data_IF_343195869485
#
_entry.id   IF_343195869485
#
_cell.length_a   1.000
_cell.length_b   1.000
_cell.length_c   1.000
_cell.angle_alpha   90.00
_cell.angle_beta   90.00
_cell.angle_gamma   90.00
#
_symmetry.space_group_name_H-M   'P 1'
#
loop_
_entity.id
_entity.type
_entity.pdbx_description
1 polymer ?
#
# COMPACT_ATOMS: atom_id res chain seq x y z
N UNK A 1 -12.94 -22.73 11.72
CA UNK A 1 -11.52 -22.10 11.61
C UNK A 1 -11.89 -21.01 12.42
N UNK A 2 -10.93 -20.34 13.35
CA UNK A 2 -10.38 -19.33 13.84
C UNK A 2 -9.71 -18.45 12.66
N UNK A 3 -9.86 -17.31 12.72
CA UNK A 3 -9.11 -16.74 11.82
C UNK A 3 -7.65 -16.64 11.55
N UNK A 4 -7.00 -17.24 12.25
CA UNK A 4 -5.16 -17.79 12.35
C UNK A 4 -5.52 -18.90 11.90
N UNK A 5 -6.08 -19.77 11.92
CA UNK A 5 -6.02 -20.75 10.98
C UNK A 5 -6.52 -20.68 9.34
N UNK A 6 -7.57 -19.68 9.39
CA UNK A 6 -8.48 -19.51 7.86
C UNK A 6 -6.69 -18.95 7.52
N UNK A 7 -6.00 -17.81 7.76
CA UNK A 7 -5.26 -16.71 7.37
C UNK A 7 -3.78 -18.12 7.05
N UNK A 8 -3.18 -18.58 7.92
CA UNK A 8 -2.53 -19.55 8.07
C UNK A 8 -2.66 -20.41 6.59
N UNK A 9 -3.73 -21.18 6.41
CA UNK A 9 -4.29 -22.30 5.09
C UNK A 9 -3.91 -20.98 3.81
N UNK A 10 -5.12 -19.72 3.93
CA UNK A 10 -5.13 -19.16 2.86
C UNK A 10 -3.41 -18.59 2.22
N UNK A 11 -2.44 -18.55 3.57
CA UNK A 11 -1.27 -17.90 3.25
C UNK A 11 -0.09 -18.99 2.78
N UNK A 12 -0.73 -20.67 3.27
CA UNK A 12 0.27 -21.17 2.42
C UNK A 12 -0.02 -21.30 0.86
N UNK A 13 -1.20 -21.22 0.25
CA UNK A 13 -1.68 -21.13 -0.69
C UNK A 13 -1.11 -20.31 -1.45
N UNK A 14 -0.72 -19.09 -1.29
CA UNK A 14 -0.13 -17.99 -1.64
C UNK A 14 1.44 -17.93 -1.42
N UNK A 15 2.16 -19.15 -1.18
CA UNK A 15 3.21 -19.42 -0.32
C UNK A 15 3.97 -18.59 0.11
N UNK A 16 3.41 -17.84 0.88
CA UNK A 16 3.36 -17.27 2.52
C UNK A 16 3.80 -18.28 3.78
N UNK A 17 4.21 -18.02 5.35
CA UNK A 17 4.31 -18.47 5.97
C UNK A 17 4.46 -17.81 7.08
N UNK A 18 3.90 -18.22 8.51
CA UNK A 18 3.36 -16.94 9.62
C UNK A 18 4.37 -17.81 10.73
N UNK A 19 4.94 -16.84 11.59
CA UNK A 19 5.01 -17.30 12.70
C UNK A 19 3.71 -16.90 13.95
N UNK A 20 3.92 -18.09 15.08
CA UNK A 20 2.55 -17.77 15.68
C UNK A 20 2.63 -16.30 16.05
N UNK A 21 3.34 -15.35 16.22
CA UNK A 21 3.25 -14.12 16.86
C UNK A 21 2.22 -13.36 15.75
N UNK A 22 2.89 -13.48 14.68
CA UNK A 22 2.71 -12.83 13.54
C UNK A 22 1.06 -12.93 12.93
N UNK A 23 0.41 -14.54 13.66
CA UNK A 23 -0.77 -14.75 13.80
C UNK A 23 -1.64 -13.70 14.33
N UNK A 24 -1.20 -14.00 15.64
CA UNK A 24 -1.63 -13.50 16.82
C UNK A 24 -1.80 -11.60 16.39
N UNK A 25 -0.89 -11.42 15.89
CA UNK A 25 -1.16 -9.56 15.13
C UNK A 25 -1.95 -9.79 14.55
N UNK A 26 -1.95 -10.48 13.54
CA UNK A 26 -2.83 -10.25 12.21
C UNK A 26 -4.39 -10.63 12.76
N UNK A 27 -4.74 -11.83 13.54
CA UNK A 27 -5.66 -11.80 14.25
C UNK A 27 -6.45 -10.72 14.93
N UNK A 28 -5.37 -10.33 15.87
CA UNK A 28 -6.07 -9.22 16.58
C UNK A 28 -6.21 -7.65 15.81
N UNK A 29 -5.49 -7.62 14.89
CA UNK A 29 -5.72 -6.41 14.13
C UNK A 29 -6.94 -7.10 12.90
N UNK A 30 -7.34 -7.81 12.89
CA UNK A 30 -8.77 -8.52 12.24
C UNK A 30 -10.21 -7.98 13.17
N UNK A 31 -10.00 -7.92 15.06
CA UNK A 31 -11.15 -8.02 15.54
C UNK A 31 -11.14 -6.48 15.41
N UNK A 32 -10.07 -5.98 16.06
CA UNK A 32 -9.93 -4.33 15.79
C UNK A 32 -10.57 -4.16 14.60
N UNK A 33 -10.93 -4.38 13.10
CA UNK A 33 -11.02 -3.97 12.23
C UNK A 33 -12.36 -4.10 12.09
N UNK A 34 -12.93 -5.27 12.28
CA UNK A 34 -14.27 -5.21 12.07
C UNK A 34 -15.10 -5.11 13.28
N UNK A 35 -14.51 -4.76 14.71
CA UNK A 35 -15.26 -3.96 16.02
C UNK A 35 -15.48 -2.45 15.47
N UNK A 36 -14.10 -1.60 15.26
CA UNK A 36 -14.33 -0.43 14.56
C UNK A 36 -15.06 -0.17 13.17
N UNK A 37 -15.69 -0.87 12.38
CA UNK A 37 -15.82 -0.52 11.38
C UNK A 37 -17.40 -0.69 11.34
N UNK A 38 -18.02 -1.01 12.40
CA UNK A 38 -19.28 -1.38 13.00
C UNK A 38 -19.85 0.54 12.68
N UNK A 39 -18.69 0.92 13.26
CA UNK A 39 -19.40 2.84 13.62
C UNK A 39 -18.37 3.60 12.48
N UNK A 40 -17.08 3.32 11.73
CA UNK A 40 -16.50 3.88 11.03
C UNK A 40 -16.54 3.93 9.32
N UNK A 41 -16.99 2.81 8.83
CA UNK A 41 -17.20 2.08 7.63
C UNK A 41 -15.82 2.03 7.22
N UNK A 42 -14.83 1.47 7.34
CA UNK A 42 -13.13 1.26 7.16
C UNK A 42 -12.87 0.62 5.91
N UNK A 43 -13.89 -0.25 5.84
CA UNK A 43 -14.11 -1.67 4.60
C UNK A 43 -15.31 -2.32 4.32
N UNK A 44 -16.20 -2.43 3.30
CA UNK A 44 -16.83 -3.67 2.83
C UNK A 44 -17.07 -4.53 3.46
N UNK A 45 -15.94 -5.11 3.25
CA UNK A 45 -14.86 -6.71 4.02
C UNK A 45 -14.94 -6.99 5.44
N UNK A 46 -15.82 -7.68 5.66
CA UNK A 46 -15.33 -8.29 7.14
C UNK A 46 -15.79 -9.75 7.57
N UNK A 47 -16.02 -10.45 6.76
CA UNK A 47 -15.98 -12.01 6.58
C UNK A 47 -14.22 -12.32 6.80
N UNK A 48 -14.32 -13.30 7.83
CA UNK A 48 -12.89 -13.36 8.09
C UNK A 48 -12.35 -14.09 6.93
N UNK A 49 -12.50 -15.10 6.26
CA UNK A 49 -12.19 -15.63 5.15
C UNK A 49 -11.86 -14.48 4.21
N UNK A 50 -12.84 -13.73 3.57
CA UNK A 50 -12.42 -12.28 2.97
C UNK A 50 -11.33 -11.52 3.10
N UNK A 51 -11.29 -11.21 4.11
CA UNK A 51 -10.36 -10.70 5.02
C UNK A 51 -8.95 -10.89 4.95
N UNK A 52 -8.89 -12.24 5.58
CA UNK A 52 -7.65 -13.11 5.62
C UNK A 52 -6.98 -12.98 3.67
N UNK A 53 -7.89 -12.92 2.59
CA UNK A 53 -7.53 -13.07 1.32
C UNK A 53 -7.44 -11.89 0.72
N UNK A 54 -8.66 -11.21 1.36
CA UNK A 54 -8.48 -9.69 0.46
C UNK A 54 -7.98 -8.42 0.75
N UNK A 55 -7.71 -8.96 1.96
CA UNK A 55 -6.59 -7.59 2.77
C UNK A 55 -5.41 -8.29 3.60
N UNK A 56 -5.62 -9.07 4.17
CA UNK A 56 -4.31 -9.67 4.61
C UNK A 56 -3.08 -10.28 3.30
N UNK A 57 -3.64 -11.15 2.68
CA UNK A 57 -2.76 -12.03 1.81
C UNK A 57 -1.99 -11.17 0.85
N UNK A 58 -3.23 -10.71 0.21
CA UNK A 58 -3.39 -9.70 -0.84
C UNK A 58 -2.07 -8.38 -0.89
N UNK A 59 -2.16 -7.90 0.64
CA UNK A 59 -1.45 -7.03 1.00
C UNK A 59 0.37 -7.54 0.60
N UNK A 60 0.66 -8.60 1.56
CA UNK A 60 1.52 -9.39 1.60
C UNK A 60 2.28 -9.91 0.10
N UNK A 61 1.54 -9.82 -1.06
CA UNK A 61 1.96 -10.12 -2.52
C UNK A 61 2.56 -8.88 -2.85
N UNK A 62 2.40 -7.79 -2.06
CA UNK A 62 3.59 -6.58 -2.37
C UNK A 62 4.84 -6.91 -1.86
N UNK A 63 4.93 -7.74 -0.66
CA UNK A 63 6.21 -7.97 0.06
C UNK A 63 7.88 -8.39 -0.97
N UNK A 64 8.90 -8.07 -0.66
CA UNK A 64 9.83 -8.64 -0.74
C UNK A 64 10.86 -8.08 -0.49
N UNK A 65 11.71 -9.49 -0.37
CA UNK A 65 12.88 -9.89 0.76
C UNK A 65 13.92 -8.45 1.15
N UNK A 66 14.24 -7.84 -0.30
CA UNK A 66 14.99 -6.35 0.00
C UNK A 66 14.61 -5.48 0.83
N UNK A 67 12.79 -5.72 1.30
CA UNK A 67 12.52 -4.70 2.45
C UNK A 67 12.89 -4.79 3.46
N UNK A 68 13.76 -5.85 4.31
CA UNK A 68 13.90 -5.56 5.32
C UNK A 68 15.53 -4.53 6.50
N UNK A 69 15.00 -4.08 6.68
CA UNK A 69 15.22 -3.09 7.55
C UNK A 69 15.40 -1.21 7.00
N UNK A 70 14.30 -1.21 5.67
CA UNK A 70 14.77 -0.37 4.72
C UNK A 70 12.97 0.44 5.29
N UNK A 71 12.73 1.32 4.57
CA UNK A 71 12.10 2.62 4.71
C UNK A 71 10.70 2.21 3.59
N UNK A 72 9.60 2.44 4.04
CA UNK A 72 8.23 2.00 3.56
C UNK A 72 7.23 3.21 3.84
N UNK A 73 6.68 3.99 2.46
CA UNK A 73 5.58 4.71 2.70
C UNK A 73 4.30 4.02 2.03
N UNK A 74 2.90 4.38 2.82
CA UNK A 74 1.85 3.60 2.28
C UNK A 74 0.88 5.03 1.72
N UNK A 75 0.89 4.99 0.54
CA UNK A 75 -0.28 6.19 0.20
C UNK A 75 -1.53 5.91 -0.11
N UNK A 76 -2.41 7.13 0.69
CA UNK A 76 -3.45 6.64 1.31
C UNK A 76 -4.50 4.70 1.80
N UNK A 77 -3.45 5.03 2.60
CA UNK A 77 -3.07 3.56 3.61
C UNK A 77 -4.92 2.79 3.64
N UNK A 78 -5.79 4.43 3.99
CA UNK A 78 -6.55 3.60 3.95
C UNK A 78 -7.17 3.45 5.92
N UNK A 79 -7.50 1.66 5.95
CA UNK A 79 -7.52 0.90 7.15
C UNK A 79 -5.90 0.24 7.74
N UNK A 80 -5.07 0.53 6.73
CA UNK A 80 -3.49 0.22 7.01
C UNK A 80 -3.30 -0.77 5.85
N UNK A 81 -4.20 -0.82 4.55
CA UNK A 81 -3.33 -1.74 3.45
C UNK A 81 -3.06 -1.21 2.52
N UNK A 82 -1.52 -1.52 2.02
CA UNK A 82 -0.66 -2.89 2.63
C UNK A 82 0.06 -2.74 3.35
N UNK A 83 0.23 -1.59 4.15
CA UNK A 83 1.33 -1.10 5.17
C UNK A 83 1.31 -1.85 6.39
N UNK A 84 0.00 -1.74 6.84
CA UNK A 84 0.15 -2.65 8.48
C UNK A 84 0.41 -4.33 7.97
N UNK A 85 -0.06 -4.70 7.64
CA UNK A 85 0.37 -6.40 6.84
C UNK A 85 1.71 -6.19 6.55
N UNK A 86 2.13 -5.42 5.23
CA UNK A 86 3.98 -5.58 5.44
C UNK A 86 4.52 -5.39 6.69
N UNK A 87 4.20 -4.47 7.98
CA UNK A 87 5.16 -4.05 9.14
C UNK A 87 5.01 -6.05 10.12
N UNK A 88 3.74 -6.22 10.09
CA UNK A 88 3.72 -7.31 10.89
C UNK A 88 4.27 -8.58 9.93
N UNK A 89 4.29 -8.64 9.08
CA UNK A 89 5.30 -9.52 8.36
C UNK A 89 6.69 -9.57 8.48
N UNK A 90 7.03 -7.97 7.90
CA UNK A 90 8.39 -7.47 8.03
C UNK A 90 8.85 -6.77 9.29
N UNK A 91 9.26 -6.68 10.39
CA UNK A 91 9.18 -6.13 12.20
C UNK A 91 10.24 -5.11 11.49
N UNK A 92 11.25 -5.31 10.93
CA UNK A 92 12.15 -4.76 10.56
C UNK A 92 11.81 -3.53 9.69
N UNK A 93 11.04 -3.45 8.68
CA UNK A 93 10.52 -2.33 7.78
C UNK A 93 10.12 -1.29 8.88
N UNK A 94 11.00 0.04 8.48
CA UNK A 94 9.92 1.89 8.51
C UNK A 94 9.43 1.66 8.06
N UNK A 95 7.87 1.49 8.42
CA UNK A 95 6.54 1.85 8.10
C UNK A 95 6.24 3.62 8.08
N UNK A 96 5.55 3.94 7.28
CA UNK A 96 4.91 5.55 7.29
C UNK A 96 3.48 4.75 6.57
N UNK A 97 2.35 5.32 7.19
CA UNK A 97 1.44 5.29 7.03
C UNK A 97 0.73 6.65 6.69
N UNK A 98 0.20 7.43 5.43
CA UNK A 98 -0.50 8.76 4.87
C UNK A 98 -1.90 8.16 4.47
N UNK A 99 -2.45 8.94 4.74
CA UNK A 99 -3.74 9.48 4.88
C UNK A 99 -4.63 10.68 5.06
N UNK A 100 -5.49 11.35 4.17
CA UNK A 100 -6.08 12.99 4.13
C UNK A 100 -7.33 12.65 5.09
N UNK A 101 -7.76 11.22 5.96
CA UNK A 101 -8.89 10.84 7.05
C UNK A 101 -8.24 10.81 7.92
N UNK A 102 -8.17 12.00 8.87
CA UNK A 102 -7.94 11.73 10.25
C UNK A 102 -8.32 10.40 11.34
N UNK A 103 -9.96 10.20 10.73
CA UNK A 103 -10.78 9.34 11.56
C UNK A 103 -9.78 7.91 11.22
N UNK A 104 -9.52 7.72 10.51
CA UNK A 104 -8.72 6.66 9.66
C UNK A 104 -7.49 6.28 10.77
N UNK A 105 -6.55 7.65 10.36
CA UNK A 105 -5.66 7.31 11.25
C UNK A 105 -5.30 6.92 13.04
N UNK A 106 -6.45 7.48 13.32
CA UNK A 106 -6.62 7.37 14.67
C UNK A 106 -6.87 5.94 14.73
N UNK A 107 -7.73 5.32 13.81
CA UNK A 107 -7.63 3.88 14.08
C UNK A 107 -6.25 3.17 14.08
N UNK A 108 -5.99 3.49 12.82
CA UNK A 108 -4.49 3.06 13.04
C UNK A 108 -3.70 3.05 13.96
N UNK A 109 -3.32 3.83 14.63
CA UNK A 109 -2.50 4.66 15.68
C UNK A 109 -3.49 3.64 16.79
N UNK A 110 -4.46 3.26 16.70
CA UNK A 110 -4.82 2.20 17.81
C UNK A 110 -4.58 0.66 18.18
N UNK A 111 -4.62 -0.04 16.19
CA UNK A 111 -4.03 -0.64 16.06
C UNK A 111 -2.23 -0.87 16.48
N UNK A 112 -1.61 0.13 16.07
CA UNK A 112 -0.29 0.30 16.57
C UNK A 112 -0.07 0.16 17.79
N UNK A 113 -0.54 0.91 18.66
CA UNK A 113 0.00 0.51 20.03
C UNK A 113 -0.96 -0.71 20.66
N UNK A 114 -2.29 -1.28 20.27
CA UNK A 114 -2.15 -2.64 20.80
C UNK A 114 -1.89 -3.78 20.36
N UNK A 115 -1.42 -3.60 19.23
CA UNK A 115 -0.21 -4.55 18.69
C UNK A 115 1.29 -4.21 19.01
N UNK A 116 1.56 -3.72 19.50
CA UNK A 116 3.33 -2.85 20.12
C UNK A 116 3.53 -2.65 18.93
N UNK A 117 3.46 -2.59 17.73
CA UNK A 117 4.27 -2.52 16.71
C UNK A 117 5.39 -1.39 16.77
N UNK A 118 6.72 -1.19 16.35
CA UNK A 118 7.34 -0.24 16.38
C UNK A 118 7.87 -0.18 15.02
N UNK A 119 8.44 1.21 14.98
CA UNK A 119 9.06 1.61 13.34
C UNK A 119 7.84 1.89 12.51
N UNK A 120 6.95 1.93 13.20
CA UNK A 120 5.48 2.62 12.18
C UNK A 120 5.06 3.90 12.73
N UNK A 121 4.57 4.77 11.90
CA UNK A 121 3.87 5.94 12.10
C UNK A 121 2.93 6.28 11.32
N UNK A 122 1.42 7.20 11.64
CA UNK A 122 0.67 7.66 11.05
C UNK A 122 1.46 9.36 10.59
N UNK A 123 0.89 9.45 9.50
CA UNK A 123 0.95 11.15 9.16
C UNK A 123 -0.36 11.62 8.19
N UNK A 124 -1.12 12.89 8.80
CA UNK A 124 -2.18 13.27 8.41
C UNK A 124 -1.95 14.00 6.99
N UNK A 125 -1.53 13.66 6.26
CA UNK A 125 -1.50 15.16 4.79
C UNK A 125 -2.37 13.91 3.99
N UNK A 126 -2.59 15.24 2.70
CA UNK A 126 -2.25 14.37 1.19
C UNK A 126 -1.28 14.26 0.35
N UNK A 127 -1.18 13.16 -0.31
CA UNK A 127 -0.79 12.43 -1.23
C UNK A 127 0.46 14.08 -1.55
N UNK A 128 -0.44 14.57 -2.44
CA UNK A 128 0.20 15.88 -3.45
C UNK A 128 1.21 16.76 -1.95
N UNK A 129 0.93 16.96 -1.04
CA UNK A 129 1.35 17.83 0.35
C UNK A 129 2.54 17.14 0.60
N UNK A 130 2.44 15.58 1.11
CA UNK A 130 3.84 14.95 1.23
C UNK A 130 4.61 14.74 0.37
N UNK A 131 4.61 14.55 -0.97
CA UNK A 131 5.24 14.47 -2.21
C UNK A 131 6.03 16.03 -2.81
N UNK A 132 5.49 17.06 -1.98
CA UNK A 132 6.49 18.66 -1.75
C UNK A 132 6.88 18.71 -0.18
N UNK A 133 7.30 18.09 0.69
CA UNK A 133 7.27 18.02 1.94
C UNK A 133 8.90 17.56 1.81
N UNK A 134 9.79 18.68 2.67
CA UNK A 134 11.29 17.82 2.70
C UNK A 134 11.50 17.02 3.61
N UNK A 135 10.41 16.41 4.14
CA UNK A 135 9.91 15.74 5.07
C UNK A 135 9.78 14.04 4.36
N UNK A 136 9.39 14.51 3.56
CA UNK A 136 8.82 12.78 2.37
C UNK A 136 9.24 12.57 1.40
N UNK A 137 9.77 14.40 0.56
CA UNK A 137 9.94 14.08 -0.81
C UNK A 137 11.42 12.97 -0.88
N UNK A 138 11.08 11.87 -1.93
CA UNK A 138 12.56 11.80 -1.56
C UNK A 138 13.33 10.75 -0.82
N UNK A 139 12.31 10.07 0.18
CA UNK A 139 13.00 9.74 0.96
C UNK A 139 12.88 8.32 1.27
N UNK A 140 12.25 7.56 1.07
CA UNK A 140 11.63 6.18 1.06
C UNK A 140 12.36 4.83 -0.01
N UNK A 141 12.45 4.12 0.65
CA UNK A 141 12.66 2.99 0.00
C UNK A 141 11.94 2.47 -1.37
N UNK A 142 10.61 1.69 -0.68
CA UNK A 142 9.61 1.89 -1.14
C UNK A 142 8.53 2.67 -0.60
N UNK A 143 6.79 2.76 -1.80
CA UNK A 143 6.09 3.35 -1.57
C UNK A 143 4.86 2.55 -2.50
N UNK A 144 4.44 1.89 -1.34
CA UNK A 144 3.18 1.47 -1.94
C UNK A 144 1.53 2.09 -1.54
N UNK A 145 0.85 1.68 -2.13
CA UNK A 145 -0.30 2.39 -2.56
C UNK A 145 -1.19 1.12 -2.99
N UNK A 146 -2.69 0.87 -2.65
CA UNK A 146 -3.94 0.09 -3.00
C UNK A 146 -5.22 0.88 -3.55
N UNK A 147 -5.82 0.78 -3.85
CA UNK A 147 -6.81 1.76 -4.78
C UNK A 147 -7.29 2.75 -4.57
N UNK A 148 -6.46 3.63 -4.45
CA UNK A 148 -6.22 5.15 -4.03
C UNK A 148 -6.87 5.83 -5.50
N UNK A 149 -6.17 5.56 -6.67
CA UNK A 149 -6.49 6.39 -8.22
C UNK A 149 -5.95 5.26 -9.76
N UNK A 150 -6.35 5.35 -10.77
CA UNK A 150 -5.43 5.21 -11.98
C UNK A 150 -4.29 5.09 -11.67
N UNK A 151 -3.25 4.61 -12.28
CA UNK A 151 -2.14 4.82 -12.13
C UNK A 151 -1.28 5.81 -12.67
N UNK A 152 -1.92 6.92 -13.64
CA UNK A 152 -1.59 7.82 -14.44
C UNK A 152 -1.55 8.83 -12.95
N UNK A 153 -2.44 8.92 -12.21
CA UNK A 153 -2.52 10.25 -10.86
C UNK A 153 -1.79 9.34 -10.04
N UNK A 154 -1.83 8.20 -9.57
CA UNK A 154 -1.25 7.34 -8.59
C UNK A 154 0.38 7.65 -8.54
N UNK A 155 1.02 7.69 -9.36
CA UNK A 155 2.51 8.09 -10.32
C UNK A 155 3.12 9.01 -9.89
N UNK A 156 1.97 10.07 -9.87
CA UNK A 156 1.77 11.36 -9.06
C UNK A 156 1.95 11.44 -7.80
N UNK A 157 1.00 10.64 -7.20
CA UNK A 157 1.37 11.06 -5.60
C UNK A 157 2.11 10.13 -4.60
N UNK A 158 2.44 8.74 -5.98
CA UNK A 158 4.07 7.92 -4.95
C UNK A 158 5.38 8.15 -5.58
N UNK A 159 5.74 8.25 -6.89
CA UNK A 159 7.25 8.74 -7.38
C UNK A 159 7.47 9.59 -6.65
N UNK A 160 6.96 10.76 -6.06
CA UNK A 160 8.02 12.24 -5.63
C UNK A 160 8.26 11.62 -4.07
N UNK A 161 7.52 10.76 -3.39
CA UNK A 161 7.95 10.02 -2.42
C UNK A 161 9.53 8.97 -2.45
N UNK A 162 9.46 8.59 -3.70
CA UNK A 162 10.23 7.38 -3.44
C UNK A 162 11.70 8.29 -4.23
N UNK A 163 12.92 7.47 -3.40
CA UNK A 163 14.42 7.93 -3.06
C UNK A 163 14.64 7.99 -4.66
N UNK A 164 16.04 8.31 -5.15
CA UNK A 164 16.04 7.47 -6.67
C UNK A 164 17.17 6.45 -6.19
N UNK A 165 16.33 5.17 -7.18
CA UNK A 165 17.10 4.15 -6.97
C UNK A 165 15.96 2.98 -5.67
N UNK A 166 14.78 3.63 -5.43
CA UNK A 166 13.76 3.03 -4.75
C UNK A 166 12.40 2.58 -5.79
N UNK A 167 11.46 2.15 -5.29
CA UNK A 167 10.58 1.40 -5.72
C UNK A 167 9.29 1.74 -5.51
N UNK A 168 8.38 1.98 -6.16
CA UNK A 168 6.99 2.10 -6.00
C UNK A 168 6.21 1.43 -6.50
N UNK A 169 5.23 0.82 -5.83
CA UNK A 169 4.53 -0.95 -6.00
C UNK A 169 3.54 -0.90 -5.99
N UNK A 170 2.93 -0.92 -6.29
CA UNK A 170 1.00 -0.56 -7.09
C UNK A 170 0.46 -1.64 -6.95
N UNK A 171 -0.53 -1.76 -6.22
CA UNK A 171 -1.48 -3.28 -6.37
C UNK A 171 -2.89 -2.77 -6.76
N UNK A 172 -3.01 -3.67 -7.86
CA UNK A 172 -3.96 -3.38 -8.79
C UNK A 172 -5.42 -4.24 -9.18
N UNK A 173 -6.31 -3.89 -9.77
CA UNK A 173 -7.30 -4.81 -10.25
C UNK A 173 -7.26 -5.21 -11.68
N UNK A 174 -8.20 -5.80 -11.68
CA UNK A 174 -8.38 -6.48 -13.55
C UNK A 174 -7.80 -5.45 -14.49
N UNK A 175 -8.23 -4.23 -14.75
CA UNK A 175 -7.90 -3.31 -15.34
C UNK A 175 -5.92 -2.58 -15.26
N UNK A 176 -5.27 -3.45 -14.68
CA UNK A 176 -3.85 -2.92 -14.92
C UNK A 176 -3.12 -2.82 -16.38
N UNK A 177 -3.64 -3.64 -17.34
CA UNK A 177 -3.10 -3.62 -18.66
C UNK A 177 -3.50 -2.43 -19.33
N UNK A 178 -4.91 -1.70 -19.02
CA UNK A 178 -5.48 -0.42 -19.53
C UNK A 178 -4.76 0.71 -18.68
N UNK A 179 -4.28 0.52 -17.84
CA UNK A 179 -3.91 1.40 -16.46
C UNK A 179 -1.97 1.76 -16.78
N UNK A 180 -1.93 0.77 -17.63
CA UNK A 180 -0.11 0.69 -17.60
C UNK A 180 -0.04 1.40 -19.12
N UNK A 181 -0.69 1.26 -20.12
CA UNK A 181 -1.33 2.01 -21.29
C UNK A 181 -1.21 3.24 -20.98
N UNK A 182 -2.07 3.69 -20.02
CA UNK A 182 -2.69 5.56 -19.66
C UNK A 182 -1.94 6.29 -19.11
N UNK A 183 -1.02 5.34 -17.79
CA UNK A 183 0.19 5.75 -16.91
C UNK A 183 1.28 5.48 -17.60
N UNK A 184 1.99 4.89 -18.17
CA UNK A 184 3.07 5.21 -18.54
C UNK A 184 3.94 6.25 -18.87
N UNK A 185 3.18 7.42 -19.35
CA UNK A 185 3.79 8.68 -19.87
C UNK A 185 3.83 9.04 -18.74
N UNK A 186 2.56 9.27 -17.49
CA UNK A 186 3.12 9.74 -16.32
C UNK A 186 4.24 9.06 -15.84
N UNK A 187 4.43 8.28 -15.39
CA UNK A 187 5.49 7.41 -14.98
C UNK A 187 6.92 7.97 -15.17
N UNK A 188 6.70 7.89 -16.22
CA UNK A 188 8.57 8.70 -16.90
C UNK A 188 8.26 9.75 -17.29
N UNK A 189 7.41 11.15 -16.47
CA UNK A 189 7.87 11.85 -16.45
C UNK A 189 8.10 12.21 -15.12
N UNK A 190 7.56 11.23 -14.18
CA UNK A 190 7.84 11.78 -12.75
C UNK A 190 9.43 10.92 -12.61
N UNK A 191 10.37 10.74 -13.46
CA UNK A 191 11.45 9.93 -12.99
C UNK A 191 11.27 8.06 -13.21
N UNK A 192 10.30 7.69 -13.14
CA UNK A 192 9.53 6.29 -12.97
C UNK A 192 10.28 5.63 -14.71
N UNK A 193 10.46 4.17 -13.97
CA UNK A 193 10.42 3.31 -15.17
C UNK A 193 9.58 1.55 -14.51
N UNK A 194 8.46 1.91 -15.31
CA UNK A 194 7.76 0.30 -15.00
C UNK A 194 8.96 -0.91 -15.01
N UNK A 195 9.14 -2.08 -14.37
CA UNK A 195 9.93 -2.99 -14.20
C UNK A 195 9.42 -4.23 -14.79
N UNK A 196 7.99 -4.48 -13.64
CA UNK A 196 7.46 -5.44 -13.90
C UNK A 196 5.76 -5.34 -13.91
N UNK A 197 4.93 -5.67 -14.52
CA UNK A 197 3.27 -5.91 -13.82
C UNK A 197 3.23 -7.51 -14.55
N UNK A 198 3.30 -8.17 -12.90
CA UNK A 198 3.00 -9.29 -12.66
C UNK A 198 1.38 -9.92 -12.34
N UNK A 199 0.42 -10.32 -13.37
CA UNK A 199 -0.46 -10.71 -12.59
C UNK A 199 -0.64 -11.84 -11.69
N UNK A 200 -1.42 -11.43 -10.77
CA UNK A 200 -1.06 -12.11 -9.32
C UNK A 200 -2.64 -13.18 -9.19
N UNK A 201 -2.64 -14.12 -8.43
CA UNK A 201 -4.05 -14.71 -8.04
C UNK A 201 -3.78 -15.06 -6.42
N UNK A 202 -5.23 -14.37 -5.85
CA UNK A 202 -5.45 -14.65 -4.85
C UNK A 202 -5.99 -16.08 -4.53
N UNK A 203 -5.85 -16.74 -3.15
CA UNK A 203 -6.55 -18.06 -2.89
C UNK A 203 -7.75 -17.91 -2.78
N UNK A 204 -8.39 -18.65 -4.01
CA UNK A 204 -10.19 -19.37 -3.88
C UNK A 204 -10.41 -17.87 -5.19
N UNK A 205 -9.94 -17.32 -5.62
CA UNK A 205 -9.90 -16.08 -6.23
C UNK A 205 -9.74 -16.04 -8.04
N UNK A 206 -10.47 -15.23 -9.00
CA UNK A 206 -10.04 -15.36 -10.26
C UNK A 206 -10.37 -13.92 -10.32
N UNK A 207 -9.82 -12.54 -9.59
CA UNK A 207 -10.65 -11.38 -9.88
C UNK A 207 -9.18 -10.54 -10.44
N UNK A 208 -8.20 -11.24 -11.36
CA UNK A 208 -7.72 -10.32 -12.46
C UNK A 208 -6.85 -9.12 -11.77
N UNK A 209 -5.70 -9.55 -10.21
CA UNK A 209 -5.30 -8.53 -10.15
C UNK A 209 -3.86 -8.57 -10.05
N UNK A 210 -3.14 -7.53 -10.04
CA UNK A 210 -1.94 -7.25 -10.81
C UNK A 210 -0.80 -6.34 -9.78
N UNK A 211 0.82 -6.66 -9.35
CA UNK A 211 1.28 -5.88 -8.77
C UNK A 211 2.15 -5.50 -10.47
N UNK A 212 2.09 -3.61 -9.85
CA UNK A 212 3.11 -3.42 -10.67
C UNK A 212 4.64 -2.62 -10.14
N UNK A 213 5.09 -2.90 -10.46
CA UNK A 213 6.40 -2.58 -9.96
C UNK A 213 7.49 -1.37 -10.66
N UNK A 214 7.61 -0.19 -10.35
CA UNK A 214 8.25 1.23 -10.45
C UNK A 214 9.41 1.65 -10.46
N UNK A 215 10.83 1.34 -10.43
CA UNK A 215 11.94 1.73 -10.16
C UNK A 215 11.60 3.33 -10.40
N UNK A 216 12.30 4.05 -9.50
CA UNK A 216 12.91 5.02 -9.42
C UNK A 216 14.06 5.31 -9.96
N UNK A 217 14.50 5.85 -11.13
CA UNK A 217 15.46 5.77 -11.88
C UNK A 217 16.09 7.37 -12.37
N UNK A 218 15.03 8.55 -11.91
CA UNK A 218 15.68 9.88 -11.82
C UNK A 218 14.66 10.47 -10.43
N UNK A 219 15.37 11.64 -10.41
CA UNK A 219 14.45 12.67 -9.17
C UNK A 219 13.39 12.86 -10.44
N UNK A 220 12.30 13.24 -9.03
CA UNK A 220 11.04 13.48 -10.13
C UNK A 220 10.85 15.47 -10.20
N UNK A 221 10.70 15.86 -11.27
CA UNK A 221 11.00 17.65 -11.45
C UNK A 221 10.50 17.73 -10.16
N UNK A 222 10.87 19.70 -9.92
CA UNK A 222 10.04 20.21 -8.66
C UNK A 222 8.98 20.56 -9.00
N UNK A 223 8.52 20.55 -10.02
CA UNK A 223 6.90 21.39 -10.25
C UNK A 223 5.79 19.80 -10.10
N UNK A 224 5.99 18.61 -9.55
CA UNK A 224 5.90 17.92 -8.85
C UNK A 224 5.62 17.32 -7.52
N UNK A 225 4.22 17.21 -7.29
CA UNK A 225 2.99 16.48 -7.37
C UNK A 225 2.52 18.41 -7.97
N UNK A 226 1.60 18.24 -8.44
CA UNK A 226 0.80 19.57 -8.81
C UNK A 226 0.23 19.40 -7.54
N UNK A 227 -0.47 20.78 -7.57
CA UNK A 227 -1.45 21.41 -6.16
C UNK A 227 -2.41 20.24 -6.27
N UNK A 228 -3.13 20.07 -4.94
CA UNK A 228 -3.65 18.87 -4.30
C UNK A 228 -5.44 19.14 -5.35
N UNK A 229 -5.76 18.07 -5.79
CA UNK A 229 -6.81 17.41 -6.66
C UNK A 229 -6.18 18.18 -8.09
N UNK A 230 -5.47 18.72 -8.49
CA UNK A 230 -5.39 18.92 -9.91
C UNK A 230 -4.55 17.55 -10.75
N UNK A 231 -3.66 16.35 -10.01
CA UNK A 231 -3.60 14.73 -10.37
C UNK A 231 -5.05 14.28 -11.40
N UNK A 232 -5.68 14.71 -10.26
CA UNK A 232 -7.18 13.84 -10.55
C UNK A 232 -8.31 14.75 -11.77
N UNK A 233 -7.86 15.80 -11.86
CA UNK A 233 -8.77 16.69 -12.88
C UNK A 233 -7.99 16.55 -14.51
N UNK A 234 -6.94 16.40 -14.14
CA UNK A 234 -6.21 16.30 -15.01
C UNK A 234 -5.34 15.83 -15.16
N UNK A 235 -4.51 14.32 -15.41
CA UNK A 235 -4.10 12.73 -15.12
C UNK A 235 -2.86 13.22 -16.32
N UNK A 236 -1.41 13.33 -15.75
CA UNK A 236 -0.31 13.22 -16.74
C UNK A 236 -0.20 12.35 -17.68
N UNK A 237 0.02 12.64 -19.03
CA UNK A 237 0.20 11.68 -20.44
C UNK A 237 -1.09 11.59 -20.73
N UNK A 238 -2.57 11.95 -20.24
CA UNK A 238 -3.95 12.09 -20.84
C UNK A 238 -4.03 12.79 -22.10
N UNK A 239 -4.29 12.72 -23.39
CA UNK A 239 -4.53 13.45 -24.44
C UNK A 239 -5.39 14.17 -24.50
#
# INVERSE_FOLDING_TARGET
>A
MTFAEILAARGAEAQLSFTEEQLAHFTRYYELLVETNKVMNLTAITEPEEVAVKHMVDSLLAYEDGMQGKTLVDVGTGAGFPGVPLKIYCPSLKVTLVDSLGKRLRFLEQVIDELGLKGIRCEHLRAEDAGRSKKHREQYDYVTARAVARLSVLSEYCLPLAKKGGQFIALKGSRFAEEIEEGEAAVKILGGKIISAEPVKLPGLDDGRAIIKIAKIKATPAQYPRKAGTPEKQPLGSR
#
